data_IF_208781265059
#
_entry.id   IF_208781265059
#
_cell.length_a   1.000
_cell.length_b   1.000
_cell.length_c   1.000
_cell.angle_alpha   90.00
_cell.angle_beta   90.00
_cell.angle_gamma   90.00
#
_symmetry.space_group_name_H-M   'P 1'
#
loop_
_entity.id
_entity.type
_entity.pdbx_description
1 polymer ?
#
# COMPACT_ATOMS: atom_id res chain seq x y z
N UNK A 1 -45.71 -6.54 57.46
CA UNK A 1 -44.26 -6.70 57.32
C UNK A 1 -43.98 -6.16 56.26
N UNK A 2 -43.84 -5.64 55.41
CA UNK A 2 -43.22 -5.75 53.73
C UNK A 2 -41.78 -5.77 54.17
N UNK A 3 -41.19 -6.85 53.56
CA UNK A 3 -39.87 -7.03 53.01
C UNK A 3 -39.38 -5.71 51.29
N UNK A 4 -38.63 -5.38 52.02
CA UNK A 4 -37.84 -4.37 50.59
C UNK A 4 -36.74 -5.14 50.23
N UNK A 5 -36.68 -5.02 48.59
CA UNK A 5 -35.91 -6.04 47.93
C UNK A 5 -34.65 -5.05 47.96
N UNK A 6 -33.72 -5.49 48.33
CA UNK A 6 -32.00 -4.93 48.20
C UNK A 6 -31.37 -5.32 46.60
N UNK A 7 -31.28 -4.19 45.90
CA UNK A 7 -30.89 -4.46 44.59
C UNK A 7 -29.46 -3.86 44.85
N UNK A 8 -28.78 -5.00 44.81
CA UNK A 8 -27.18 -4.62 44.10
C UNK A 8 -27.06 -4.25 43.15
N UNK A 9 -26.29 -2.86 42.86
CA UNK A 9 -25.36 -2.33 41.85
C UNK A 9 -24.33 -2.53 42.44
N UNK A 10 -24.02 -3.65 40.65
CA UNK A 10 -22.43 -3.99 40.71
C UNK A 10 -21.57 -2.61 39.83
N UNK A 11 -21.16 -1.71 40.64
CA UNK A 11 -20.29 -1.17 39.59
C UNK A 11 -18.70 -2.02 39.16
N UNK A 12 -18.94 -2.06 37.68
CA UNK A 12 -18.17 -2.36 36.65
C UNK A 12 -17.44 -1.32 36.78
N UNK A 13 -15.94 -1.59 37.92
CA UNK A 13 -14.99 -0.61 37.95
C UNK A 13 -14.16 -1.04 36.09
N UNK A 14 -14.32 -0.33 35.17
CA UNK A 14 -13.62 -0.03 33.65
C UNK A 14 -12.34 0.61 34.20
N UNK A 15 -11.54 -0.38 34.16
CA UNK A 15 -9.72 0.15 34.46
C UNK A 15 -9.50 1.15 33.25
N UNK A 16 -9.09 2.60 33.33
CA UNK A 16 -8.89 2.49 32.48
C UNK A 16 -6.86 2.07 31.82
N UNK A 17 -7.06 1.13 31.16
CA UNK A 17 -5.97 0.67 30.58
C UNK A 17 -5.34 2.19 29.91
N UNK A 18 -4.34 2.22 30.64
CA UNK A 18 -2.65 3.33 30.15
C UNK A 18 -2.99 2.82 28.68
N UNK A 19 -3.69 3.41 27.62
CA UNK A 19 -2.72 3.35 26.11
C UNK A 19 -1.24 4.29 26.31
N UNK A 20 -0.52 3.29 26.66
CA UNK A 20 0.94 3.78 26.59
C UNK A 20 1.23 4.46 25.15
N UNK A 21 1.31 5.48 24.62
CA UNK A 21 1.60 6.12 23.61
C UNK A 21 3.47 5.76 22.93
N UNK A 22 2.89 5.42 21.53
CA UNK A 22 4.11 4.75 21.21
C UNK A 22 5.78 6.14 21.59
N UNK A 23 6.69 5.84 21.80
CA UNK A 23 7.70 6.92 21.63
C UNK A 23 8.73 7.33 20.32
N UNK A 24 7.91 7.99 19.93
CA UNK A 24 8.16 8.84 18.56
C UNK A 24 9.39 9.40 18.47
N UNK A 25 10.12 9.95 19.48
CA UNK A 25 11.05 10.62 19.63
C UNK A 25 12.38 9.71 19.72
N UNK A 26 11.89 8.27 20.44
CA UNK A 26 13.23 7.50 20.53
C UNK A 26 13.07 6.90 19.22
N UNK A 27 11.65 6.04 18.67
CA UNK A 27 11.96 5.77 17.43
C UNK A 27 12.59 6.70 16.08
N UNK A 28 12.20 8.32 16.15
CA UNK A 28 13.00 9.03 15.16
C UNK A 28 14.51 9.24 15.33
N UNK A 29 15.32 8.54 16.68
CA UNK A 29 16.26 9.14 16.82
C UNK A 29 17.05 7.89 16.21
N UNK A 30 16.31 6.57 16.42
CA UNK A 30 16.53 5.15 15.69
C UNK A 30 16.58 5.24 14.55
N UNK A 31 15.84 5.47 13.55
CA UNK A 31 15.37 5.64 12.77
C UNK A 31 16.51 6.48 11.62
N UNK A 32 16.16 7.82 11.88
CA UNK A 32 17.59 8.62 11.35
C UNK A 32 18.94 8.23 11.58
N UNK A 33 19.37 7.57 12.60
CA UNK A 33 20.47 7.24 12.54
C UNK A 33 20.80 6.27 11.44
N UNK A 34 19.79 4.97 11.23
CA UNK A 34 19.98 4.13 9.70
C UNK A 34 19.77 4.97 8.64
N UNK A 35 18.76 5.88 8.39
CA UNK A 35 19.02 6.55 7.21
C UNK A 35 20.24 7.49 6.66
N UNK A 36 21.11 7.95 7.96
CA UNK A 36 22.03 8.40 7.80
C UNK A 36 23.56 7.59 7.29
N UNK A 37 22.92 6.13 7.24
CA UNK A 37 24.01 5.30 6.39
C UNK A 37 24.05 5.31 4.78
N UNK A 38 23.41 6.14 4.36
CA UNK A 38 23.05 6.33 3.00
C UNK A 38 22.73 7.87 2.61
N UNK A 39 23.58 8.94 2.98
CA UNK A 39 23.55 10.13 3.05
C UNK A 39 23.38 11.04 1.61
N UNK A 40 23.43 10.19 0.43
CA UNK A 40 23.30 10.42 -1.01
C UNK A 40 21.88 9.73 -1.29
N UNK A 41 21.13 9.39 -0.50
CA UNK A 41 19.85 8.86 -0.82
C UNK A 41 18.71 9.59 -0.13
N UNK A 42 17.32 9.38 -0.80
CA UNK A 42 16.43 10.54 -0.10
C UNK A 42 15.21 9.52 0.45
N UNK A 43 14.97 9.71 1.63
CA UNK A 43 13.71 9.00 2.43
C UNK A 43 12.21 9.42 3.18
N UNK A 44 11.34 8.66 2.61
CA UNK A 44 10.09 9.25 3.32
C UNK A 44 9.76 8.28 4.19
N UNK A 45 9.07 8.42 5.22
CA UNK A 45 8.53 7.35 6.24
C UNK A 45 7.53 8.20 6.42
N UNK A 46 5.80 7.06 6.59
CA UNK A 46 4.88 7.54 7.47
C UNK A 46 4.06 6.25 8.19
N UNK A 47 3.88 6.54 9.75
CA UNK A 47 3.68 5.70 9.96
C UNK A 47 2.08 6.33 11.20
N UNK A 48 1.19 5.06 11.50
CA UNK A 48 0.23 5.27 12.38
C UNK A 48 -0.14 4.31 12.87
N UNK A 49 0.03 4.55 14.47
CA UNK A 49 -0.64 3.45 15.26
C UNK A 49 -2.16 3.88 14.84
N UNK A 50 -3.21 2.29 14.72
CA UNK A 50 -4.36 1.89 14.62
C UNK A 50 -5.21 2.47 15.94
N UNK A 51 -4.32 2.14 16.99
CA UNK A 51 -5.02 1.44 18.14
C UNK A 51 -5.50 3.20 18.91
N UNK A 52 -3.97 3.86 19.10
CA UNK A 52 -4.12 5.33 19.74
C UNK A 52 -4.07 6.41 19.14
N UNK A 53 -3.87 6.33 17.68
CA UNK A 53 -4.19 7.39 16.13
C UNK A 53 -2.97 8.09 16.06
N UNK A 54 -1.91 7.89 17.05
CA UNK A 54 -0.77 8.40 16.77
C UNK A 54 0.05 8.24 15.52
N UNK A 55 0.60 9.32 15.28
CA UNK A 55 1.10 9.12 13.43
C UNK A 55 2.69 10.16 14.40
N UNK A 56 3.19 9.25 12.93
CA UNK A 56 5.05 9.58 12.84
C UNK A 56 5.21 10.03 11.50
N UNK A 57 5.97 10.92 11.43
CA UNK A 57 6.57 11.29 9.80
C UNK A 57 7.99 11.70 9.90
N UNK A 58 8.96 11.44 8.37
CA UNK A 58 9.87 11.71 7.93
C UNK A 58 9.64 12.09 6.74
N UNK A 59 9.67 12.72 6.16
CA UNK A 59 9.43 13.97 4.45
C UNK A 59 8.19 13.31 3.89
N UNK A 60 7.14 13.41 4.97
CA UNK A 60 5.95 12.69 4.46
C UNK A 60 5.36 13.28 3.17
N UNK A 61 5.58 14.05 3.05
CA UNK A 61 5.05 15.01 2.20
C UNK A 61 6.01 15.77 0.85
N UNK A 62 7.26 14.39 0.86
CA UNK A 62 7.87 15.15 -0.24
C UNK A 62 7.73 13.76 -1.37
N UNK A 63 8.18 14.21 -2.64
CA UNK A 63 7.10 12.98 -4.22
C UNK A 63 8.46 12.28 -4.33
N UNK A 64 7.99 10.96 -4.75
CA UNK A 64 8.43 9.90 -5.17
C UNK A 64 7.80 9.46 -6.69
N UNK A 65 8.45 8.83 -7.84
CA UNK A 65 8.24 8.44 -8.55
C UNK A 65 7.65 6.92 -7.88
N UNK A 66 6.18 6.39 -8.43
CA UNK A 66 5.17 6.00 -7.55
C UNK A 66 5.77 4.51 -7.50
N UNK A 67 6.94 3.84 -8.38
CA UNK A 67 6.94 2.56 -8.78
C UNK A 67 5.63 1.65 -8.67
N UNK A 68 5.62 0.64 -8.02
CA UNK A 68 4.29 -0.59 -8.13
C UNK A 68 3.19 0.15 -7.07
N UNK A 69 3.89 0.95 -5.72
CA UNK A 69 2.96 1.75 -5.04
C UNK A 69 1.64 2.32 -5.97
N UNK A 70 1.66 2.88 -7.06
CA UNK A 70 0.52 3.24 -7.74
C UNK A 70 -0.67 2.21 -7.58
N UNK A 71 -0.02 0.34 -7.54
CA UNK A 71 -1.52 -0.16 -7.66
C UNK A 71 -2.37 -0.43 -6.62
N UNK A 72 -1.81 0.33 -5.35
CA UNK A 72 -2.91 0.31 -4.21
C UNK A 72 -4.03 1.27 -4.46
N UNK A 73 -4.13 2.52 -5.03
CA UNK A 73 -5.13 2.84 -5.66
C UNK A 73 -5.56 2.25 -7.00
N UNK A 74 -5.10 2.28 -7.97
CA UNK A 74 -6.06 1.07 -8.62
C UNK A 74 -7.23 0.07 -7.90
N UNK A 75 -6.15 -1.12 -7.21
CA UNK A 75 -7.12 -1.71 -6.47
C UNK A 75 -8.27 -1.49 -5.87
N UNK A 76 -8.12 0.15 -4.85
CA UNK A 76 -9.46 0.52 -4.50
C UNK A 76 -10.41 1.48 -5.07
N UNK A 77 -10.03 2.22 -6.74
CA UNK A 77 -10.80 2.42 -7.38
C UNK A 77 -11.72 1.26 -8.10
N UNK A 78 -10.83 0.03 -8.64
CA UNK A 78 -12.10 -1.32 -8.81
C UNK A 78 -12.87 -1.73 -8.01
N UNK A 79 -12.51 -1.56 -6.34
CA UNK A 79 -13.47 -2.10 -5.48
C UNK A 79 -14.19 -1.08 -5.53
N UNK A 80 -14.38 0.31 -6.02
CA UNK A 80 -15.31 1.60 -5.10
C UNK A 80 -16.22 0.96 -6.66
N UNK A 81 -15.73 0.93 -7.76
CA UNK A 81 -16.77 0.56 -8.97
C UNK A 81 -17.72 -1.03 -8.80
N UNK A 82 -17.23 -1.69 -7.81
CA UNK A 82 -17.80 -2.64 -7.47
C UNK A 82 -18.54 -2.95 -6.52
N UNK A 83 -18.06 -1.93 -5.20
CA UNK A 83 -19.15 -1.79 -4.62
C UNK A 83 -20.51 -0.74 -5.39
N UNK A 84 -20.29 -0.36 -6.18
CA UNK A 84 -21.19 0.70 -7.17
C UNK A 84 -22.26 -0.25 -8.29
N UNK A 85 -21.84 -1.54 -8.38
CA UNK A 85 -22.63 -2.62 -9.24
C UNK A 85 -21.82 -2.09 -10.70
N UNK A 86 -20.77 -1.14 -11.11
CA UNK A 86 -20.75 -1.23 -12.17
C UNK A 86 -19.54 -1.99 -12.99
N UNK A 87 -18.76 -2.79 -11.98
CA UNK A 87 -18.39 -4.09 -12.11
C UNK A 87 -18.64 -5.19 -11.07
N UNK A 88 -17.63 -5.88 -11.71
CA UNK A 88 -17.98 -7.68 -10.74
C UNK A 88 -16.42 -8.49 -10.69
N UNK A 89 -16.22 -8.73 -9.78
CA UNK A 89 -14.65 -9.75 -9.78
C UNK A 89 -14.87 -10.63 -10.72
N UNK A 90 -15.66 -11.18 -11.38
CA UNK A 90 -16.31 -12.20 -12.43
C UNK A 90 -16.51 -11.64 -13.67
N UNK A 91 -16.41 -10.42 -13.99
CA UNK A 91 -16.36 -9.77 -15.02
C UNK A 91 -15.45 -10.37 -15.86
N UNK A 92 -14.87 -10.72 -17.45
CA UNK A 92 -14.19 -11.52 -17.87
C UNK A 92 -13.35 -10.12 -19.15
N UNK A 93 -12.18 -9.90 -18.81
CA UNK A 93 -11.15 -9.20 -19.20
C UNK A 93 -10.56 -9.85 -20.54
N UNK A 94 -10.42 -8.73 -21.83
CA UNK A 94 -9.59 -9.46 -22.86
C UNK A 94 -8.28 -9.02 -22.34
N UNK A 95 -7.33 -10.29 -22.17
CA UNK A 95 -5.77 -9.75 -22.35
C UNK A 95 -5.17 -9.49 -24.02
N UNK A 96 -4.15 -8.16 -23.66
CA UNK A 96 -3.70 -7.67 -25.06
C UNK A 96 -2.49 -6.99 -24.19
N UNK A 97 -2.04 -6.81 -25.25
CA UNK A 97 -0.52 -6.12 -25.38
C UNK A 97 -0.87 -4.61 -25.43
N UNK A 98 -0.94 -4.47 -26.13
CA UNK A 98 -0.81 -2.82 -26.85
C UNK A 98 -2.06 -2.21 -26.23
N UNK A 99 -1.18 -1.02 -25.68
CA UNK A 99 -1.60 0.16 -24.56
C UNK A 99 -1.62 1.96 -26.05
N UNK A 100 -2.09 2.92 -25.37
CA UNK A 100 -2.23 3.96 -25.74
C UNK A 100 -1.48 4.70 -24.85
N UNK A 101 -0.24 5.26 -25.59
CA UNK A 101 0.44 6.70 -24.98
C UNK A 101 -0.07 7.83 -24.32
N UNK A 102 -0.04 7.98 -23.54
CA UNK A 102 -1.03 9.72 -22.93
C UNK A 102 0.20 10.69 -23.20
N UNK A 103 1.45 10.54 -23.78
CA UNK A 103 2.38 11.43 -24.12
C UNK A 103 1.92 12.22 -25.51
N UNK A 104 0.91 10.99 -26.31
CA UNK A 104 0.63 11.37 -27.84
C UNK A 104 -0.49 10.60 -28.49
N UNK A 105 -0.80 9.77 -27.87
CA UNK A 105 -2.08 8.65 -27.79
C UNK A 105 -1.27 7.88 -29.15
N UNK A 106 -0.32 7.56 -29.47
CA UNK A 106 0.45 6.49 -30.01
C UNK A 106 0.43 5.22 -29.08
N UNK A 107 0.23 4.39 -29.94
CA UNK A 107 0.63 2.88 -29.22
C UNK A 107 1.50 2.10 -28.96
N UNK A 108 1.92 1.68 -27.38
CA UNK A 108 2.94 0.97 -27.29
C UNK A 108 2.72 -0.56 -26.30
N UNK A 109 3.90 -1.28 -26.47
CA UNK A 109 3.48 -2.68 -26.05
C UNK A 109 3.99 -3.38 -25.08
N UNK A 110 3.85 -3.64 -24.06
CA UNK A 110 4.58 -4.17 -23.16
C UNK A 110 5.61 -5.36 -23.14
N UNK A 111 6.77 -5.38 -23.00
CA UNK A 111 7.74 -6.67 -22.89
C UNK A 111 7.25 -7.25 -21.65
N UNK A 112 7.34 -8.52 -21.47
CA UNK A 112 7.25 -9.52 -21.01
C UNK A 112 8.49 -9.84 -20.17
N UNK A 113 9.06 -9.50 -20.93
CA UNK A 113 10.87 -9.64 -20.13
C UNK A 113 10.99 -8.25 -18.81
N UNK A 114 10.45 -7.32 -19.02
CA UNK A 114 10.35 -6.41 -17.58
C UNK A 114 9.30 -6.32 -16.40
N UNK A 115 8.55 -7.61 -16.88
CA UNK A 115 7.24 -8.15 -15.92
C UNK A 115 7.48 -8.93 -14.98
N UNK A 116 7.43 -8.82 -13.68
CA UNK A 116 7.74 -9.84 -12.88
C UNK A 116 7.03 -11.14 -13.15
N UNK A 117 5.38 -11.11 -13.68
CA UNK A 117 4.85 -11.81 -13.70
C UNK A 117 4.31 -12.57 -15.42
N UNK A 118 4.95 -13.45 -15.86
CA UNK A 118 4.78 -14.19 -17.06
C UNK A 118 3.77 -15.18 -17.66
N UNK A 119 3.23 -15.55 -16.81
CA UNK A 119 1.73 -16.57 -16.98
C UNK A 119 0.59 -15.76 -18.13
N UNK A 120 0.12 -14.51 -17.32
CA UNK A 120 -1.20 -13.87 -18.12
C UNK A 120 -0.61 -13.59 -19.85
N UNK A 121 0.89 -13.38 -19.96
CA UNK A 121 1.51 -13.09 -21.91
C UNK A 121 0.79 -14.44 -22.09
N UNK A 122 1.20 -15.67 -21.85
CA UNK A 122 0.63 -17.18 -22.47
C UNK A 122 -1.06 -17.05 -22.77
N UNK A 123 -2.12 -15.91 -22.56
CA UNK A 123 -3.30 -15.95 -21.86
C UNK A 123 -3.51 -15.08 -23.74
N UNK A 124 -2.93 -14.42 -24.17
CA UNK A 124 -3.12 -13.66 -25.15
C UNK A 124 -4.29 -14.06 -26.08
N UNK A 125 -5.31 -12.89 -26.35
CA UNK A 125 -6.47 -13.20 -27.46
C UNK A 125 -7.25 -13.95 -26.12
N UNK A 126 -7.21 -14.36 -24.71
CA UNK A 126 -8.13 -14.94 -24.19
C UNK A 126 -8.97 -14.08 -22.83
N UNK A 127 -9.73 -14.38 -22.49
CA UNK A 127 -10.34 -13.71 -21.34
C UNK A 127 -10.01 -14.56 -20.26
N UNK A 128 -9.66 -13.24 -19.39
CA UNK A 128 -9.16 -13.53 -17.78
C UNK A 128 -9.93 -12.93 -16.55
N UNK A 129 -10.45 -13.29 -15.64
CA UNK A 129 -11.37 -12.87 -14.47
C UNK A 129 -11.06 -11.72 -14.03
N UNK A 130 -11.46 -10.66 -13.87
CA UNK A 130 -10.97 -9.89 -13.09
C UNK A 130 -10.31 -9.65 -11.74
N UNK A 131 -10.99 -10.41 -10.51
CA UNK A 131 -10.67 -10.86 -9.61
C UNK A 131 -8.79 -11.96 -9.73
N UNK A 132 -8.65 -12.71 -11.07
CA UNK A 132 -7.30 -12.78 -11.27
C UNK A 132 -6.45 -11.72 -11.72
N UNK A 133 -6.99 -10.82 -12.26
CA UNK A 133 -6.13 -9.46 -12.69
C UNK A 133 -5.87 -8.80 -11.18
N UNK A 134 -6.86 -8.60 -10.68
CA UNK A 134 -6.29 -7.94 -9.50
C UNK A 134 -5.38 -8.53 -8.72
N UNK A 135 -5.46 -9.85 -8.31
CA UNK A 135 -4.77 -10.50 -8.03
C UNK A 135 -3.25 -10.83 -8.35
N UNK A 136 -3.42 -11.24 -9.16
CA UNK A 136 -1.40 -10.76 -10.22
C UNK A 136 -0.98 -9.19 -9.50
N UNK A 137 -2.06 -8.46 -10.42
CA UNK A 137 -1.22 -6.92 -9.94
C UNK A 137 -0.81 -6.88 -8.53
N UNK A 138 -1.06 -7.17 -7.68
CA UNK A 138 -1.34 -7.17 -6.25
C UNK A 138 -0.03 -7.86 -6.06
N UNK A 139 -0.12 -9.11 -5.24
CA UNK A 139 0.54 -10.24 -5.48
C UNK A 139 1.96 -10.13 -6.00
N UNK A 140 1.79 -10.41 -7.45
CA UNK A 140 2.98 -10.72 -8.44
C UNK A 140 3.15 -9.32 -8.55
N UNK A 141 2.80 -8.18 -8.34
CA UNK A 141 3.34 -7.32 -9.50
C UNK A 141 3.44 -6.81 -10.74
N UNK A 142 2.18 -7.75 -11.47
CA UNK A 142 2.26 -8.19 -13.19
C UNK A 142 2.08 -6.83 -13.42
N UNK A 143 2.77 -5.90 -14.92
CA UNK A 143 2.53 -5.11 -15.06
C UNK A 143 1.42 -4.75 -16.43
N UNK A 144 1.27 -6.27 -17.20
CA UNK A 144 0.42 -6.08 -17.91
C UNK A 144 -1.05 -6.54 -16.83
N UNK A 145 -1.28 -7.29 -16.06
CA UNK A 145 -2.86 -6.88 -14.89
C UNK A 145 -2.70 -5.34 -14.75
N UNK A 146 -2.05 -4.30 -14.60
CA UNK A 146 -2.03 -3.46 -13.99
C UNK A 146 -2.77 -2.50 -15.12
N UNK A 147 -1.93 -2.55 -16.51
CA UNK A 147 -2.57 -1.58 -17.32
C UNK A 147 -3.85 -1.80 -17.83
N UNK A 148 -4.07 -3.54 -17.98
CA UNK A 148 -5.16 -3.72 -18.38
C UNK A 148 -7.05 -3.48 -17.30
N UNK A 149 -6.53 -3.42 -16.00
CA UNK A 149 -7.31 -2.73 -15.00
C UNK A 149 -7.43 -1.42 -15.28
N UNK A 150 -6.19 -0.26 -15.58
CA UNK A 150 -6.14 1.01 -15.75
C UNK A 150 -7.09 1.50 -16.73
N UNK A 151 -7.10 0.40 -18.01
CA UNK A 151 -7.71 0.82 -19.21
C UNK A 151 -9.37 0.45 -18.92
N UNK A 152 -9.81 -0.38 -18.44
CA UNK A 152 -10.78 -0.69 -17.32
C UNK A 152 -11.57 0.41 -16.49
N UNK A 153 -11.08 0.77 -15.99
CA UNK A 153 -11.24 1.54 -14.82
C UNK A 153 -11.06 3.14 -14.93
N UNK A 154 -9.98 3.64 -16.13
CA UNK A 154 -9.63 4.76 -16.04
C UNK A 154 -8.46 5.59 -14.90
N UNK A 155 -7.89 6.57 -15.21
CA UNK A 155 -7.02 7.12 -14.57
C UNK A 155 -7.55 8.37 -13.76
N UNK A 156 -8.18 8.70 -14.49
CA UNK A 156 -9.05 10.04 -14.30
C UNK A 156 -10.01 10.43 -12.91
N UNK A 157 -10.67 8.28 -13.23
CA UNK A 157 -11.67 7.98 -11.96
C UNK A 157 -10.51 8.12 -11.01
N UNK A 158 -9.57 7.02 -10.74
CA UNK A 158 -8.31 6.85 -9.74
C UNK A 158 -8.09 8.00 -9.28
N UNK A 159 -7.84 9.11 -9.93
CA UNK A 159 -7.29 10.35 -9.31
C UNK A 159 -8.48 11.27 -8.38
N UNK A 160 -9.75 11.18 -9.25
CA UNK A 160 -11.22 11.55 -8.03
C UNK A 160 -11.06 11.01 -7.23
N UNK A 161 -11.22 9.71 -7.09
CA UNK A 161 -11.02 8.76 -5.93
C UNK A 161 -10.19 9.12 -4.63
N UNK A 162 -9.05 9.30 -5.05
CA UNK A 162 -7.86 9.25 -4.26
C UNK A 162 -7.88 11.16 -3.26
N UNK A 163 -8.43 12.20 -4.20
CA UNK A 163 -9.11 13.25 -3.86
C UNK A 163 -10.07 13.39 -2.77
N UNK A 164 -10.82 12.38 -3.37
CA UNK A 164 -11.92 12.21 -2.04
C UNK A 164 -11.59 11.68 -0.59
N UNK A 165 -10.85 10.66 -0.83
CA UNK A 165 -10.01 9.97 0.42
C UNK A 165 -8.90 11.09 1.24
N UNK A 166 -8.93 11.99 0.30
CA UNK A 166 -7.75 12.96 0.80
C UNK A 166 -6.14 12.62 0.90
N UNK A 167 -5.84 11.91 -0.38
CA UNK A 167 -4.82 11.52 -1.40
C UNK A 167 -4.52 12.64 -2.13
N UNK A 168 -4.17 13.47 -1.86
CA UNK A 168 -4.52 14.96 -2.60
C UNK A 168 -2.77 15.37 -3.48
N UNK A 169 -1.93 14.39 -3.14
CA UNK A 169 -0.25 14.68 -3.90
C UNK A 169 -0.21 13.35 -4.67
N UNK A 170 -0.83 12.11 -4.89
CA UNK A 170 -0.47 10.90 -5.72
C UNK A 170 -1.58 11.44 -6.82
N UNK A 171 -0.08 10.92 -8.01
CA UNK A 171 -0.56 10.83 -9.27
C UNK A 171 -0.99 9.49 -9.41
N UNK A 172 -1.52 9.30 -10.45
CA UNK A 172 -1.77 7.65 -11.24
C UNK A 172 -2.28 8.21 -12.70
N UNK A 173 -1.53 8.42 -13.38
CA UNK A 173 -1.61 9.63 -14.42
C UNK A 173 -1.84 8.26 -15.73
N UNK A 174 -1.28 7.29 -16.01
CA UNK A 174 -1.10 5.96 -16.30
C UNK A 174 -0.70 4.83 -16.11
N UNK A 175 -0.96 3.82 -17.37
CA UNK A 175 -0.15 2.63 -17.22
C UNK A 175 1.17 2.53 -16.98
N UNK A 176 1.72 1.24 -17.15
CA UNK A 176 3.59 1.18 -16.85
C UNK A 176 4.02 0.98 -17.79
N UNK A 177 5.17 1.46 -18.09
CA UNK A 177 6.09 0.98 -19.22
C UNK A 177 5.87 1.93 -20.67
N UNK A 178 5.00 3.03 -20.10
CA UNK A 178 4.66 4.23 -21.35
C UNK A 178 6.20 5.05 -21.39
N UNK A 179 6.65 4.58 -21.73
CA UNK A 179 8.45 5.11 -21.81
C UNK A 179 8.24 6.99 -22.42
N UNK A 180 7.33 6.99 -23.16
CA UNK A 180 7.28 8.27 -24.42
C UNK A 180 6.43 9.20 -23.49
N UNK A 181 5.86 9.01 -22.38
CA UNK A 181 5.27 9.72 -21.17
C UNK A 181 6.39 10.37 -20.14
N UNK A 182 7.05 9.14 -19.48
CA UNK A 182 8.26 8.81 -19.01
C UNK A 182 9.46 10.19 -19.07
N UNK A 183 9.47 9.56 -20.15
CA UNK A 183 10.37 10.97 -21.22
C UNK A 183 9.76 12.50 -21.25
N UNK A 184 8.66 12.37 -21.11
CA UNK A 184 8.08 13.95 -21.19
C UNK A 184 7.78 14.48 -19.68
N UNK A 185 8.19 13.48 -18.51
CA UNK A 185 7.84 13.83 -17.44
C UNK A 185 6.38 13.24 -16.91
N UNK A 186 5.69 13.02 -17.25
CA UNK A 186 4.07 12.42 -17.39
C UNK A 186 4.54 11.04 -16.41
N UNK A 187 4.57 11.51 -15.23
CA UNK A 187 5.12 10.13 -14.11
C UNK A 187 3.76 9.87 -13.20
N UNK A 188 3.42 8.15 -12.80
CA UNK A 188 2.76 8.34 -11.50
C UNK A 188 3.84 8.80 -10.69
N UNK A 189 3.20 9.19 -9.26
CA UNK A 189 4.58 10.15 -8.22
C UNK A 189 3.31 9.75 -6.88
N UNK A 190 3.92 9.51 -6.28
CA UNK A 190 3.31 9.34 -4.33
C UNK A 190 4.27 10.18 -3.47
N UNK A 191 3.82 10.60 -2.40
CA UNK A 191 3.85 10.35 -1.11
C UNK A 191 4.10 9.23 -0.29
N UNK A 192 4.35 9.16 1.15
CA UNK A 192 4.12 8.17 2.43
C UNK A 192 3.10 8.95 2.46
N UNK A 193 2.61 10.17 3.13
CA UNK A 193 1.53 10.79 3.62
C UNK A 193 0.34 10.09 2.80
N UNK A 194 0.14 10.15 1.43
CA UNK A 194 -0.92 9.60 0.86
C UNK A 194 -0.73 8.46 0.81
N UNK A 195 0.03 7.57 1.20
CA UNK A 195 -0.26 5.85 0.72
C UNK A 195 -0.49 5.48 2.27
N UNK A 196 -0.12 6.40 3.51
CA UNK A 196 -0.62 6.08 4.84
C UNK A 196 -1.95 6.49 4.81
N UNK A 197 -2.81 7.52 4.28
CA UNK A 197 -4.29 7.59 4.29
C UNK A 197 -4.76 6.47 3.77
N UNK A 198 -4.36 6.04 2.53
CA UNK A 198 -5.58 5.01 1.77
C UNK A 198 -5.18 3.94 2.81
N UNK A 199 -4.02 3.56 3.58
CA UNK A 199 -3.86 2.14 3.83
C UNK A 199 -4.66 2.35 5.06
N UNK A 200 -4.49 3.21 5.62
CA UNK A 200 -5.76 4.03 7.06
C UNK A 200 -6.79 3.34 6.97
N UNK A 201 -7.33 3.79 5.49
CA UNK A 201 -8.78 3.38 5.16
C UNK A 201 -9.18 2.51 4.82
N UNK A 202 -8.08 1.70 4.30
CA UNK A 202 -7.96 0.25 4.25
C UNK A 202 -8.33 -0.34 5.19
N UNK A 203 -7.63 -0.18 5.99
CA UNK A 203 -7.40 -0.89 7.93
C UNK A 203 -8.77 -0.31 8.47
N UNK A 204 -9.48 0.78 8.49
CA UNK A 204 -10.60 1.00 9.23
C UNK A 204 -11.65 0.79 8.60
N UNK A 205 -11.97 0.08 7.09
CA UNK A 205 -13.18 -0.10 6.50
C UNK A 205 -13.48 1.03 5.66
N UNK A 206 -12.92 1.91 5.35
CA UNK A 206 -13.47 3.31 5.07
C UNK A 206 -13.26 3.32 3.75
N UNK A 207 -11.74 2.84 3.16
CA UNK A 207 -11.77 3.46 1.50
C UNK A 207 -12.93 2.62 0.39
N UNK A 208 -13.57 1.92 1.00
CA UNK A 208 -14.83 1.34 0.13
C UNK A 208 -16.17 1.23 1.43
N UNK A 209 -15.99 0.22 1.73
CA UNK A 209 -17.07 -0.77 2.45
C UNK A 209 -16.25 -1.78 3.41
N UNK A 210 -16.65 -1.95 4.53
CA UNK A 210 -15.93 -3.14 5.08
C UNK A 210 -15.81 -4.71 4.78
N UNK A 211 -16.62 -5.19 3.06
CA UNK A 211 -16.72 -6.24 2.95
C UNK A 211 -15.64 -5.93 1.85
N UNK A 212 -15.34 -4.99 1.14
CA UNK A 212 -14.46 -4.49 0.13
C UNK A 212 -12.78 -4.59 0.78
N UNK A 213 -12.69 -3.79 2.10
CA UNK A 213 -11.72 -3.70 2.65
C UNK A 213 -10.90 -4.96 3.13
N UNK A 214 -11.85 -5.94 3.34
CA UNK A 214 -11.67 -7.10 4.12
C UNK A 214 -10.53 -8.16 2.39
N UNK A 215 -11.61 -7.67 1.79
CA UNK A 215 -11.13 -8.49 0.65
C UNK A 215 -9.91 -8.06 -0.37
N UNK A 216 -9.63 -6.66 -0.17
CA UNK A 216 -8.40 -6.01 -0.60
C UNK A 216 -6.83 -6.36 0.59
N UNK A 217 -7.34 -6.03 1.59
CA UNK A 217 -6.51 -6.91 3.15
C UNK A 217 -5.96 -8.21 2.41
N UNK A 218 -6.61 -9.07 2.39
CA UNK A 218 -6.69 -10.60 2.05
C UNK A 218 -5.74 -10.57 0.88
N UNK A 219 -6.22 -9.94 -0.54
CA UNK A 219 -5.11 -9.98 -1.54
C UNK A 219 -3.60 -9.35 -1.00
N UNK A 220 -3.84 -8.27 -0.45
CA UNK A 220 -2.06 -7.41 -0.05
C UNK A 220 -1.60 -8.14 1.30
N UNK A 221 -2.21 -9.39 1.68
CA UNK A 221 -1.20 -10.37 2.78
C UNK A 221 -0.49 -11.26 2.17
N UNK A 222 -1.38 -11.68 0.81
CA UNK A 222 -0.92 -12.53 -0.30
C UNK A 222 0.19 -11.69 -0.73
N UNK A 223 1.16 -10.71 -1.07
CA UNK A 223 2.28 -10.15 -1.05
C UNK A 223 3.37 -11.23 -1.15
N UNK A 224 4.04 -11.72 -2.42
CA UNK A 224 5.10 -12.25 -2.91
C UNK A 224 6.59 -11.29 -2.39
N UNK A 225 6.47 -10.34 -2.71
CA UNK A 225 7.43 -9.45 -2.26
C UNK A 225 7.66 -8.78 -1.08
N UNK A 226 8.38 -9.37 0.23
CA UNK A 226 8.59 -9.29 1.77
C UNK A 226 9.42 -8.45 2.05
N UNK A 227 10.25 -8.27 1.45
CA UNK A 227 11.86 -7.81 1.97
C UNK A 227 11.99 -6.34 2.48
N UNK A 228 11.07 -6.21 2.82
CA UNK A 228 11.08 -4.79 2.92
C UNK A 228 10.44 -4.50 4.28
N UNK A 229 8.94 -4.49 4.55
CA UNK A 229 8.34 -3.80 5.58
C UNK A 229 8.48 -5.80 6.33
N UNK A 230 8.10 -6.29 5.88
CA UNK A 230 8.17 -7.86 6.48
C UNK A 230 9.70 -8.66 6.54
N UNK A 231 10.67 -7.90 5.84
CA UNK A 231 11.82 -8.95 5.72
C UNK A 231 12.61 -9.20 7.40
N UNK A 232 12.61 -8.23 8.49
CA UNK A 232 13.22 -8.40 9.77
C UNK A 232 11.93 -8.81 10.79
N UNK A 233 11.29 -8.85 10.64
CA UNK A 233 9.82 -8.83 11.50
C UNK A 233 9.51 -10.30 11.83
N UNK A 234 9.27 -10.34 13.20
CA UNK A 234 8.72 -12.09 13.74
C UNK A 234 8.01 -12.36 12.64
N UNK A 235 8.58 -14.02 12.15
CA UNK A 235 7.67 -14.62 11.00
C UNK A 235 5.45 -14.64 11.47
N UNK A 236 5.47 -14.77 13.22
CA UNK A 236 4.07 -14.70 13.44
C UNK A 236 3.24 -13.20 12.78
N UNK A 237 4.12 -12.41 12.78
CA UNK A 237 3.68 -11.03 12.20
C UNK A 237 3.10 -10.87 11.25
N UNK A 238 1.88 -10.91 10.00
CA UNK A 238 1.30 -10.53 9.39
C UNK A 238 1.65 -9.52 8.83
N UNK A 239 2.19 -9.12 7.45
CA UNK A 239 1.98 -7.75 6.83
C UNK A 239 0.91 -8.06 5.38
N UNK A 240 -0.03 -6.95 4.98
CA UNK A 240 -0.53 -6.74 3.93
C UNK A 240 -0.06 -5.38 2.93
N UNK A 241 1.01 -5.78 2.16
CA UNK A 241 1.32 -4.56 1.83
C UNK A 241 1.84 -4.24 -0.02
N UNK A 242 1.85 -3.46 -0.59
CA UNK A 242 2.26 -3.29 -1.83
C UNK A 242 4.23 -2.80 -1.86
N UNK A 243 4.39 -3.52 -2.49
CA UNK A 243 5.73 -2.84 -2.64
C UNK A 243 5.99 -2.23 -4.05
N UNK A 244 7.08 -1.85 -4.00
CA UNK A 244 7.33 -1.10 -5.75
C UNK A 244 8.83 -0.62 -5.36
N UNK A 245 9.37 -1.06 -6.79
CA UNK A 245 10.71 -1.52 -7.25
C UNK A 245 10.60 -0.87 -8.74
N UNK A 246 11.75 0.41 -8.86
CA UNK A 246 12.44 0.59 -9.78
C UNK A 246 13.88 0.87 -9.86
N UNK A 247 14.96 0.95 -10.57
CA UNK A 247 16.29 0.90 -10.56
C UNK A 247 16.59 2.54 -9.87
N UNK A 248 17.41 2.50 -8.67
CA UNK A 248 17.32 3.96 -7.58
C UNK A 248 15.90 3.74 -6.68
N UNK A 249 14.74 3.46 -6.56
CA UNK A 249 14.28 3.30 -6.11
C UNK A 249 13.09 1.97 -5.25
N UNK A 250 13.32 2.09 -4.06
CA UNK A 250 12.39 0.86 -3.21
C UNK A 250 11.87 1.68 -2.50
N UNK A 251 10.66 0.87 -2.22
CA UNK A 251 9.15 1.10 -1.83
C UNK A 251 8.71 0.14 -1.29
N UNK A 252 7.30 0.35 0.50
CA UNK A 252 6.71 -0.30 0.50
C UNK A 252 5.72 0.34 1.55
N UNK A 253 4.40 -0.02 1.54
CA UNK A 253 3.17 0.56 2.10
C UNK A 253 2.16 -0.71 2.52
N UNK A 254 2.07 -0.75 3.96
CA UNK A 254 1.05 -1.68 4.04
C UNK A 254 0.41 -1.33 5.38
N UNK A 255 -0.11 -2.49 5.83
CA UNK A 255 -0.72 -2.83 6.99
C UNK A 255 -0.16 -3.96 7.78
N UNK A 256 0.42 -3.53 9.02
CA UNK A 256 0.39 -4.71 10.05
C UNK A 256 0.19 -5.24 11.50
N UNK A 257 -0.24 -6.82 11.25
CA UNK A 257 -0.82 -7.11 12.31
C UNK A 257 -0.06 -7.47 13.24
N UNK A 258 -0.44 -7.53 14.45
CA UNK A 258 0.81 -7.85 15.55
C UNK A 258 -0.44 -8.89 16.29
N UNK A 259 0.42 -9.06 17.18
CA UNK A 259 0.08 -11.14 17.19
C UNK A 259 -0.79 -10.93 18.58
N UNK A 260 -1.34 -9.57 19.14
CA UNK A 260 -1.25 -8.90 20.59
C UNK A 260 -3.07 -8.33 19.37
N UNK A 261 -3.18 -8.05 18.62
CA UNK A 261 -4.30 -8.17 17.91
C UNK A 261 -4.56 -6.68 17.12
N UNK A 262 -3.45 -5.63 17.83
CA UNK A 262 -3.37 -4.36 17.34
C UNK A 262 -2.52 -4.21 15.75
N UNK A 263 -3.12 -3.26 15.56
CA UNK A 263 -1.78 -2.66 14.14
C UNK A 263 -1.64 -1.48 13.80
N UNK A 264 -0.94 -1.20 13.04
CA UNK A 264 -0.41 -0.22 12.58
C UNK A 264 -0.27 0.12 11.09
N UNK A 265 -0.28 1.11 10.35
CA UNK A 265 0.37 1.38 9.10
C UNK A 265 1.45 1.79 8.89
N UNK A 266 2.06 1.88 7.89
CA UNK A 266 3.95 1.84 7.61
C UNK A 266 4.02 2.09 5.92
N UNK A 267 4.74 3.08 5.76
CA UNK A 267 4.74 3.43 4.45
C UNK A 267 6.36 3.56 4.37
N UNK A 268 7.54 3.34 3.73
CA UNK A 268 8.59 3.16 3.67
C UNK A 268 9.29 3.29 2.09
N UNK A 269 9.71 5.00 2.22
CA UNK A 269 10.04 5.25 0.66
C UNK A 269 11.53 5.94 0.41
N UNK A 270 12.23 5.44 -0.69
CA UNK A 270 13.57 5.42 -0.89
C UNK A 270 13.40 5.81 -2.13
N UNK A 271 14.78 6.80 -2.64
CA UNK A 271 15.39 7.07 -3.76
C UNK A 271 16.41 6.89 -3.97
N UNK A 272 17.91 7.19 -4.64
CA UNK A 272 19.21 6.93 -4.74
C UNK A 272 19.96 6.00 -4.49
N UNK A 273 19.06 4.75 -3.95
CA UNK A 273 19.86 3.32 -3.90
C UNK A 273 19.94 2.71 -4.69
N UNK A 274 20.69 2.36 -5.60
CA UNK A 274 20.93 1.38 -6.88
C UNK A 274 20.71 -0.33 -6.24
N UNK A 275 21.71 -0.53 -5.13
CA UNK A 275 21.81 -1.61 -4.67
C UNK A 275 20.46 -2.17 -4.17
N UNK A 276 19.78 -2.98 -4.83
CA UNK A 276 18.48 -3.37 -4.31
C UNK A 276 18.13 -4.10 -3.05
N UNK A 277 19.32 -5.21 -2.78
CA UNK A 277 19.80 -5.72 -1.61
C UNK A 277 19.53 -4.58 -0.31
N UNK A 278 20.69 -3.56 -0.42
CA UNK A 278 21.20 -2.34 1.13
C UNK A 278 19.65 -1.54 0.85
N UNK A 279 18.70 -1.53 -0.22
CA UNK A 279 17.67 -0.89 0.24
C UNK A 279 17.06 -1.67 0.51
N UNK A 280 16.53 -2.65 0.24
CA UNK A 280 15.61 -3.70 1.18
C UNK A 280 15.89 -3.75 2.71
N UNK A 281 17.43 -3.82 2.86
CA UNK A 281 18.15 -4.31 3.92
C UNK A 281 17.83 -3.03 5.20
N UNK A 282 17.98 -1.92 4.62
CA UNK A 282 17.45 -0.92 4.89
C UNK A 282 15.99 -0.47 5.37
N UNK A 283 15.13 -0.36 4.62
CA UNK A 283 13.49 -0.13 4.78
C UNK A 283 13.14 -1.49 5.56
N UNK A 284 13.93 -2.68 5.90
CA UNK A 284 13.90 -3.86 6.59
C UNK A 284 14.18 -3.54 8.25
N UNK A 285 15.51 -2.52 8.20
CA UNK A 285 15.85 -2.29 9.69
C UNK A 285 14.89 -1.32 10.55
N UNK A 286 14.35 -0.32 9.06
CA UNK A 286 13.20 1.14 9.62
C UNK A 286 12.26 0.35 10.29
N UNK A 287 11.55 -0.88 9.82
CA UNK A 287 10.42 -1.42 10.17
C UNK A 287 10.45 -1.79 11.29
N UNK A 288 11.57 -2.74 11.39
CA UNK A 288 12.14 -3.57 12.51
C UNK A 288 11.67 -2.52 13.98
N UNK A 289 12.63 -1.48 13.81
CA UNK A 289 13.03 -0.01 15.09
C UNK A 289 11.30 -0.02 14.93
N UNK A 290 10.32 0.21 13.94
CA UNK A 290 9.25 0.60 14.31
C UNK A 290 8.48 -0.25 15.08
N UNK A 291 8.29 -1.63 14.76
CA UNK A 291 7.97 -2.88 15.44
C UNK A 291 8.12 -2.94 16.69
N UNK A 292 9.42 -2.75 16.99
CA UNK A 292 10.15 -2.94 18.53
C UNK A 292 9.62 -1.89 19.35
N UNK A 293 9.43 -0.32 18.62
CA UNK A 293 8.71 0.65 19.10
C UNK A 293 7.39 0.23 19.73
N UNK A 294 6.72 -0.30 19.21
CA UNK A 294 5.09 -0.53 19.02
C UNK A 294 5.01 -1.57 20.45
N UNK A 295 6.44 -2.42 20.60
CA UNK A 295 6.13 -3.90 21.22
C UNK A 295 6.91 -3.48 22.69
N UNK A 296 7.42 -2.67 22.49
CA UNK A 296 8.00 -1.63 23.76
C UNK A 296 6.56 -1.33 25.21
N UNK A 297 5.17 -1.00 24.34
CA UNK A 297 4.07 -0.59 25.43
C UNK A 297 2.87 -1.58 25.07
N UNK A 298 3.54 -2.50 25.34
CA UNK A 298 2.64 -4.12 26.06
C UNK A 298 1.80 -3.85 27.27
#
# INVERSE_FOLDING_TARGET
MRRLPVILFFLAVLSPGCLFAVDTTGMRREIMAVLAEQPQASFAVAFRDLSSGVPFFINEHASFHAASTMKTPVLIETFQLISQHKLSLRDSILVHLDFISIADSSRYILDSASDSEKDLYGMLGRKVVLRELLYKMITESSNLSTNLVIELVGASRIMATMREMGATEIRVLRGVEDTKAFEKGLNNTTTAYDLMVLFDKIASGEAVDAAACAAMIAILKDQHFKESIGGKLPPEVQVASKSGWITGVCHDSGIVFLPDGRRYVVVLLSKGITDEKVAHDLLSTVSRIIYDHMMKHV
#
